data_IF_302489306113
#
_entry.id   IF_302489306113
#
_cell.length_a   1.000
_cell.length_b   1.000
_cell.length_c   1.000
_cell.angle_alpha   90.00
_cell.angle_beta   90.00
_cell.angle_gamma   90.00
#
_symmetry.space_group_name_H-M   'P 1'
#
loop_
_entity.id
_entity.type
_entity.pdbx_description
1 polymer ?
#
# COMPACT_ATOMS: atom_id res chain seq x y z
N UNK A 1 39.67 21.09 50.43
CA UNK A 1 39.03 20.06 49.05
C UNK A 1 37.09 19.60 49.11
N UNK A 2 36.22 20.67 50.07
CA UNK A 2 34.66 20.43 49.68
C UNK A 2 34.61 21.45 48.93
N UNK A 3 34.79 22.68 47.96
CA UNK A 3 34.43 23.28 47.16
C UNK A 3 34.77 23.21 46.00
N UNK A 4 35.68 22.57 45.17
CA UNK A 4 36.23 22.05 44.03
C UNK A 4 35.02 21.04 43.76
N UNK A 5 35.01 20.00 44.11
CA UNK A 5 34.01 18.85 44.19
C UNK A 5 32.54 18.93 43.98
N UNK A 6 32.64 20.91 44.71
CA UNK A 6 30.89 20.85 44.44
C UNK A 6 30.73 21.80 43.21
N UNK A 7 31.83 22.01 42.71
CA UNK A 7 31.10 23.12 41.34
C UNK A 7 31.99 21.84 40.55
N UNK A 8 32.79 20.78 40.36
CA UNK A 8 32.97 19.91 39.50
C UNK A 8 31.47 19.16 39.07
N UNK A 9 30.66 18.69 40.19
CA UNK A 9 28.94 18.13 40.59
C UNK A 9 28.13 19.01 39.98
N UNK A 10 28.30 20.30 40.27
CA UNK A 10 27.41 21.61 39.38
C UNK A 10 27.82 21.33 37.92
N UNK A 11 29.11 21.20 37.20
CA UNK A 11 29.56 21.01 35.87
C UNK A 11 28.99 19.88 35.35
N UNK A 12 28.81 18.80 35.64
CA UNK A 12 28.30 17.26 35.33
C UNK A 12 26.72 17.68 34.82
N UNK A 13 26.19 18.10 35.86
CA UNK A 13 24.53 18.60 35.73
C UNK A 13 24.40 19.78 34.33
N UNK A 14 25.50 20.50 34.15
CA UNK A 14 25.41 21.38 32.97
C UNK A 14 25.55 20.54 31.85
N UNK A 15 26.64 19.39 31.49
CA UNK A 15 26.63 18.64 30.66
C UNK A 15 25.67 17.53 30.61
N UNK A 16 24.94 16.73 31.23
CA UNK A 16 23.83 16.04 31.41
C UNK A 16 22.46 17.13 30.73
N UNK A 17 21.96 17.83 31.23
CA UNK A 17 20.73 18.89 31.15
C UNK A 17 20.43 19.61 29.35
N UNK A 18 21.60 18.88 28.68
CA UNK A 18 21.21 19.34 27.22
C UNK A 18 21.29 17.69 26.77
N UNK A 19 20.29 17.45 25.86
CA UNK A 19 19.55 16.67 25.13
C UNK A 19 18.81 15.78 25.99
N UNK A 20 17.35 16.09 25.64
CA UNK A 20 16.41 15.70 26.18
C UNK A 20 15.25 16.58 25.37
N UNK A 21 15.65 17.06 24.31
CA UNK A 21 14.83 17.54 23.06
C UNK A 21 15.16 17.15 21.74
N UNK A 22 15.06 15.65 21.49
CA UNK A 22 14.69 14.80 20.82
C UNK A 22 13.04 15.97 20.20
N UNK A 23 13.03 16.43 19.11
CA UNK A 23 12.05 17.09 18.61
C UNK A 23 11.89 15.97 18.00
N UNK A 24 10.62 15.14 17.69
CA UNK A 24 10.00 14.23 17.02
C UNK A 24 10.15 14.70 15.53
N UNK A 25 10.85 15.13 14.76
CA UNK A 25 11.00 15.16 13.50
C UNK A 25 10.05 14.16 12.45
N UNK A 26 8.82 15.08 12.35
CA UNK A 26 7.93 13.55 11.47
C UNK A 26 8.67 13.20 10.46
N UNK A 27 8.41 11.49 10.52
CA UNK A 27 9.03 10.54 9.64
C UNK A 27 8.92 11.51 7.96
N UNK A 28 9.85 11.47 7.64
CA UNK A 28 9.41 11.91 6.34
C UNK A 28 8.64 11.01 5.27
N UNK A 29 7.35 10.76 5.19
CA UNK A 29 6.85 9.89 4.10
C UNK A 29 7.00 10.17 2.70
N UNK A 30 8.28 9.35 1.80
CA UNK A 30 8.16 9.84 0.43
C UNK A 30 7.19 8.68 0.10
N UNK A 31 6.57 8.44 -1.73
CA UNK A 31 6.02 7.70 -1.86
C UNK A 31 6.49 7.16 -2.86
N UNK A 32 6.85 5.80 -3.33
CA UNK A 32 6.76 5.17 -4.57
C UNK A 32 5.29 5.42 -5.77
N UNK A 33 5.94 5.48 -6.93
CA UNK A 33 4.64 5.40 -8.08
C UNK A 33 5.00 4.27 -8.95
N UNK A 34 3.23 3.91 -8.87
CA UNK A 34 3.25 2.61 -9.36
C UNK A 34 1.54 2.86 -10.38
N UNK A 35 2.16 3.00 -11.73
CA UNK A 35 0.95 3.98 -12.17
C UNK A 35 0.87 3.02 -13.65
N UNK A 36 0.39 3.52 -14.71
CA UNK A 36 0.35 3.31 -16.03
C UNK A 36 1.62 2.87 -16.85
N UNK A 37 2.67 3.95 -16.45
CA UNK A 37 3.83 3.82 -16.68
C UNK A 37 4.84 2.13 -16.54
N UNK A 38 4.35 1.62 -15.17
CA UNK A 38 4.93 0.81 -14.37
C UNK A 38 3.47 -0.75 -14.75
N UNK A 39 2.60 -0.85 -15.73
CA UNK A 39 1.40 -1.80 -16.05
C UNK A 39 0.13 -1.62 -15.92
N UNK A 40 -0.04 -0.98 -14.86
CA UNK A 40 -1.53 -0.48 -14.29
C UNK A 40 -2.26 0.05 -15.52
N UNK A 41 -3.79 -0.95 -15.71
CA UNK A 41 -4.57 -0.44 -16.60
C UNK A 41 -4.82 0.91 -17.03
N UNK A 42 -5.35 1.69 -15.70
CA UNK A 42 -6.03 2.63 -15.75
C UNK A 42 -5.36 3.44 -14.48
N UNK A 43 -5.58 4.77 -14.54
CA UNK A 43 -4.90 5.35 -12.95
C UNK A 43 -6.21 5.41 -11.94
N UNK A 44 -7.58 5.31 -12.59
CA UNK A 44 -8.11 5.40 -11.15
C UNK A 44 -8.79 3.97 -10.95
N UNK A 45 -7.97 3.80 -9.50
CA UNK A 45 -7.89 2.74 -8.40
C UNK A 45 -8.85 3.15 -7.54
N UNK A 46 -10.44 2.17 -7.75
CA UNK A 46 -11.55 1.99 -6.60
C UNK A 46 -10.88 1.40 -5.05
N UNK A 47 -10.81 0.29 -5.67
CA UNK A 47 -10.42 -0.58 -4.31
C UNK A 47 -9.20 -1.36 -4.52
N UNK A 48 -8.82 -1.70 -3.41
CA UNK A 48 -6.98 -2.63 -3.57
C UNK A 48 -7.34 -3.72 -2.23
N UNK A 49 -7.30 -5.02 -2.45
CA UNK A 49 -7.13 -5.93 -1.76
C UNK A 49 -5.90 -6.83 -2.09
N UNK A 50 -5.14 -7.59 -1.14
CA UNK A 50 -4.41 -8.72 -1.15
C UNK A 50 -4.95 -10.50 -1.14
N UNK A 51 -4.61 -11.16 -1.72
CA UNK A 51 -5.06 -12.84 -1.97
C UNK A 51 -4.09 -13.25 -1.18
N UNK A 52 -4.53 -14.61 -0.83
CA UNK A 52 -3.21 -15.57 -0.24
C UNK A 52 -2.14 -15.47 -0.23
N UNK A 53 -1.84 -15.28 -1.60
CA UNK A 53 -0.41 -15.77 -1.98
C UNK A 53 0.48 -14.67 -2.17
N UNK A 54 -0.33 -13.48 -1.76
CA UNK A 54 0.46 -12.16 -1.65
C UNK A 54 0.56 -11.03 -2.61
N UNK A 55 -0.48 -11.63 -3.60
CA UNK A 55 -0.67 -10.75 -4.79
C UNK A 55 -1.59 -9.51 -4.26
N UNK A 56 -1.16 -8.48 -5.06
CA UNK A 56 -1.86 -6.94 -5.02
C UNK A 56 -3.09 -6.90 -6.08
N UNK A 57 -4.31 -6.64 -5.49
CA UNK A 57 -5.41 -6.54 -6.61
C UNK A 57 -5.89 -5.23 -6.58
N UNK A 58 -6.06 -4.61 -7.83
CA UNK A 58 -6.74 -3.35 -7.87
C UNK A 58 -7.93 -3.01 -8.87
N UNK A 59 -8.85 -2.86 -8.09
CA UNK A 59 -9.94 -2.78 -9.14
C UNK A 59 -10.12 -1.27 -9.46
N UNK A 60 -9.86 -1.20 -11.17
CA UNK A 60 -9.76 -0.15 -11.79
C UNK A 60 -11.70 0.26 -12.83
N UNK A 61 -11.44 1.54 -13.76
CA UNK A 61 -12.48 2.11 -14.22
C UNK A 61 -12.21 1.14 -15.79
N UNK A 62 -10.86 0.69 -16.32
CA UNK A 62 -10.85 -0.27 -17.14
C UNK A 62 -9.92 -1.44 -17.21
N UNK A 63 -10.69 -2.27 -16.22
CA UNK A 63 -9.90 -3.62 -15.96
C UNK A 63 -9.54 -4.19 -14.68
N UNK A 64 -9.08 -5.25 -13.88
CA UNK A 64 -8.57 -5.65 -12.50
C UNK A 64 -7.63 -6.24 -13.11
N UNK A 65 -6.25 -5.17 -11.90
CA UNK A 65 -5.05 -5.86 -12.29
C UNK A 65 -4.73 -6.91 -10.81
N UNK A 66 -4.32 -8.05 -11.22
CA UNK A 66 -2.99 -8.85 -10.55
C UNK A 66 -1.91 -8.05 -10.43
N UNK A 67 -1.50 -7.80 -9.39
CA UNK A 67 0.28 -7.29 -9.21
C UNK A 67 1.07 -8.33 -8.14
N UNK A 68 2.14 -9.05 -8.65
CA UNK A 68 2.98 -9.92 -8.30
C UNK A 68 4.32 -9.66 -6.94
N UNK A 69 4.48 -7.88 -7.46
CA UNK A 69 5.73 -7.47 -7.20
C UNK A 69 6.53 -6.73 -8.01
N UNK A 70 6.11 -7.78 -9.34
CA UNK A 70 7.05 -7.25 -10.38
C UNK A 70 6.48 -6.85 -11.52
N UNK A 71 5.03 -7.99 -11.70
CA UNK A 71 5.02 -7.29 -12.93
C UNK A 71 3.23 -7.39 -12.67
N UNK A 72 2.90 -6.58 -13.40
CA UNK A 72 0.82 -6.53 -13.20
C UNK A 72 0.29 -7.78 -14.52
N UNK A 73 -0.69 -8.52 -14.23
CA UNK A 73 -1.49 -8.95 -15.03
C UNK A 73 -2.88 -8.47 -15.33
N UNK A 74 -3.21 -7.95 -16.27
CA UNK A 74 -5.06 -7.60 -16.58
C UNK A 74 -5.45 -7.86 -17.26
N UNK A 75 -6.79 -8.07 -16.44
CA UNK A 75 -8.04 -8.73 -16.73
C UNK A 75 -9.17 -8.10 -17.32
N UNK A 76 -9.43 -7.85 -18.02
CA UNK A 76 -10.50 -7.14 -19.08
C UNK A 76 -11.73 -8.49 -20.10
N UNK A 77 -12.78 -7.41 -20.04
CA UNK A 77 -13.86 -8.10 -20.60
C UNK A 77 -13.27 -8.45 -21.85
N UNK A 78 -13.87 -9.71 -22.92
CA UNK A 78 -13.81 -10.38 -23.92
C UNK A 78 -14.86 -10.73 -24.18
N UNK A 79 -16.01 -10.31 -25.35
CA UNK A 79 -17.00 -11.14 -25.42
C UNK A 79 -16.77 -12.15 -26.08
N UNK A 80 -15.69 -13.08 -26.63
CA UNK A 80 -15.91 -14.32 -27.40
C UNK A 80 -15.12 -15.25 -26.15
N UNK A 81 -14.47 -15.11 -25.31
CA UNK A 81 -13.93 -15.46 -23.94
C UNK A 81 -15.38 -15.13 -22.46
N UNK A 82 -15.87 -16.32 -22.67
CA UNK A 82 -17.18 -16.45 -21.36
C UNK A 82 -16.47 -16.98 -20.07
N UNK A 83 -14.82 -17.29 -19.90
CA UNK A 83 -14.23 -17.07 -18.53
C UNK A 83 -13.66 -15.53 -18.32
N UNK A 84 -13.62 -14.73 -19.71
CA UNK A 84 -13.29 -13.61 -19.22
C UNK A 84 -14.40 -12.95 -17.84
N UNK A 85 -13.41 -11.43 -17.61
CA UNK A 85 -14.42 -10.43 -16.39
C UNK A 85 -15.93 -9.85 -17.13
N UNK A 86 -16.78 -9.89 -16.75
CA UNK A 86 -17.72 -9.73 -16.98
C UNK A 86 -17.88 -7.91 -17.76
N UNK A 87 -17.40 -7.45 -16.92
CA UNK A 87 -17.08 -5.96 -17.35
C UNK A 87 -15.45 -5.33 -16.36
N UNK A 88 -15.28 -4.54 -18.17
CA UNK A 88 -13.99 -3.58 -17.42
C UNK A 88 -14.07 -2.85 -16.49
N UNK A 89 -15.39 -1.97 -16.19
CA UNK A 89 -15.72 -1.32 -15.09
C UNK A 89 -15.53 -1.93 -13.84
N UNK A 90 -14.64 -2.03 -13.17
CA UNK A 90 -14.74 -2.99 -12.29
C UNK A 90 -14.15 -1.79 -10.73
N UNK A 91 -15.37 -1.92 -9.72
CA UNK A 91 -15.51 -1.25 -8.26
C UNK A 91 -15.43 -1.45 -6.55
N UNK A 92 -14.82 -2.92 -6.73
CA UNK A 92 -15.14 -3.21 -5.45
C UNK A 92 -13.73 -4.98 -6.22
N UNK A 93 -12.81 -4.51 -5.14
CA UNK A 93 -12.07 -6.24 -4.95
C UNK A 93 -12.12 -6.85 -3.81
N UNK A 94 -12.30 -8.04 -3.39
CA UNK A 94 -12.36 -8.45 -1.88
C UNK A 94 -11.53 -10.33 -2.10
N UNK A 95 -10.70 -10.19 -1.32
CA UNK A 95 -10.08 -11.73 -1.21
C UNK A 95 -10.60 -12.00 0.24
N UNK A 96 -11.62 -13.56 -0.29
CA UNK A 96 -12.16 -14.44 0.83
C UNK A 96 -11.03 -15.18 1.76
N UNK A 97 -11.50 -15.76 2.83
CA UNK A 97 -10.31 -16.79 3.49
C UNK A 97 -10.37 -17.83 3.03
N UNK A 98 -11.27 -18.47 1.91
CA UNK A 98 -10.83 -19.42 1.18
C UNK A 98 -9.72 -19.34 0.01
N UNK A 99 -9.39 -18.19 0.02
CA UNK A 99 -8.14 -17.63 -0.85
C UNK A 99 -8.74 -17.67 -2.42
N UNK A 100 -10.27 -16.64 -2.51
CA UNK A 100 -10.85 -16.55 -3.61
C UNK A 100 -10.61 -15.07 -3.64
N UNK A 101 -10.51 -14.80 -4.82
CA UNK A 101 -11.03 -13.02 -5.11
C UNK A 101 -12.04 -12.85 -5.84
N UNK A 102 -12.97 -11.81 -5.45
CA UNK A 102 -14.09 -11.43 -5.53
C UNK A 102 -14.04 -10.42 -6.30
N UNK A 103 -14.72 -10.25 -7.21
CA UNK A 103 -14.84 -8.44 -8.67
C UNK A 103 -16.16 -7.90 -7.95
N UNK A 104 -16.51 -7.13 -7.76
CA UNK A 104 -17.16 -6.28 -8.62
C UNK A 104 -17.68 -5.42 -9.83
N UNK A 105 -18.13 -5.83 -10.60
CA UNK A 105 -18.31 -4.92 -12.11
C UNK A 105 -19.62 -4.31 -12.07
N UNK A 106 -19.22 -3.41 -13.37
CA UNK A 106 -20.97 -2.55 -13.38
C UNK A 106 -21.97 -3.74 -14.02
N UNK A 107 -21.36 -4.89 -14.59
CA UNK A 107 -22.41 -5.99 -15.05
C UNK A 107 -22.78 -6.87 -13.82
N UNK A 108 -21.79 -6.94 -12.78
CA UNK A 108 -22.70 -7.67 -11.97
C UNK A 108 -21.08 -8.36 -10.68
N UNK A 109 -21.48 -10.07 -10.38
CA UNK A 109 -19.62 -9.98 -9.67
C UNK A 109 -19.29 -11.19 -10.50
N UNK A 110 -17.95 -11.42 -10.48
CA UNK A 110 -17.16 -12.07 -11.19
C UNK A 110 -16.04 -12.84 -9.75
N UNK A 111 -15.51 -13.76 -10.21
CA UNK A 111 -14.50 -14.35 -9.13
C UNK A 111 -13.67 -15.25 -9.45
N UNK A 112 -12.16 -15.02 -9.34
CA UNK A 112 -10.97 -15.43 -9.44
C UNK A 112 -10.84 -16.57 -8.46
#
# INVERSE_FOLDING_TARGET
MSSLNKIAICLLFLCAGVNYAFSDIPEQINFSYISINEGLSQSTVFSIDQDQRGNMWFATYDGVNKYDGYSFTVYQHNEDDPNSIANDISRIVKADSQGRVWIGTRDGLSYY
#
